data_IF_245634432408
#
_entry.id   IF_245634432408
#
_cell.length_a   1.000
_cell.length_b   1.000
_cell.length_c   1.000
_cell.angle_alpha   90.00
_cell.angle_beta   90.00
_cell.angle_gamma   90.00
#
_symmetry.space_group_name_H-M   'P 1'
#
loop_
_entity.id
_entity.type
_entity.pdbx_description
1 polymer ?
#
# COMPACT_ATOMS: atom_id res chain seq x y z
N UNK A 1 -50.87 -4.82 -24.47
CA UNK A 1 -49.74 -5.86 -25.01
C UNK A 1 -48.34 -5.13 -25.00
N UNK A 2 -47.40 -5.11 -23.73
CA UNK A 2 -46.50 -4.32 -23.70
C UNK A 2 -45.55 -5.14 -22.59
N UNK A 3 -45.26 -6.41 -22.77
CA UNK A 3 -44.17 -7.07 -21.33
C UNK A 3 -43.02 -8.05 -22.80
N UNK A 4 -43.34 -8.29 -23.82
CA UNK A 4 -41.89 -9.37 -24.36
C UNK A 4 -41.20 -8.51 -24.47
N UNK A 5 -40.80 -7.42 -25.13
CA UNK A 5 -39.74 -6.65 -24.90
C UNK A 5 -38.85 -6.68 -24.05
N UNK A 6 -39.20 -6.01 -22.63
CA UNK A 6 -38.28 -6.29 -21.10
C UNK A 6 -38.00 -7.76 -20.69
N UNK A 7 -38.77 -8.93 -21.47
CA UNK A 7 -38.04 -10.29 -20.95
C UNK A 7 -36.78 -11.16 -22.10
N UNK A 8 -37.43 -10.14 -23.17
CA UNK A 8 -35.94 -10.52 -23.96
C UNK A 8 -34.64 -9.53 -23.87
N UNK A 9 -34.41 -8.14 -23.46
CA UNK A 9 -33.45 -7.61 -22.79
C UNK A 9 -32.86 -8.36 -21.26
N UNK A 10 -33.98 -9.40 -20.49
CA UNK A 10 -33.31 -9.80 -19.54
C UNK A 10 -32.64 -11.03 -19.20
N UNK A 11 -33.13 -11.95 -20.93
CA UNK A 11 -31.96 -12.94 -21.17
C UNK A 11 -31.19 -12.79 -21.82
N UNK A 12 -30.71 -11.52 -22.37
CA UNK A 12 -29.31 -11.27 -23.00
C UNK A 12 -28.60 -10.77 -21.93
N UNK A 13 -29.04 -10.07 -20.65
CA UNK A 13 -28.14 -10.07 -19.15
C UNK A 13 -27.87 -11.09 -18.58
N UNK A 14 -28.98 -11.62 -18.79
CA UNK A 14 -28.35 -13.24 -18.23
C UNK A 14 -27.72 -14.63 -18.36
N UNK A 15 -27.88 -14.20 -20.23
CA UNK A 15 -26.89 -15.06 -20.99
C UNK A 15 -25.46 -14.52 -20.93
N UNK A 16 -25.13 -13.03 -20.92
CA UNK A 16 -24.00 -12.60 -20.49
C UNK A 16 -23.68 -13.05 -18.97
N UNK A 17 -24.57 -13.33 -18.16
CA UNK A 17 -24.15 -13.59 -16.95
C UNK A 17 -23.49 -14.96 -16.41
N UNK A 18 -24.43 -16.06 -17.28
CA UNK A 18 -24.27 -17.15 -17.53
C UNK A 18 -23.30 -18.39 -18.09
N UNK A 19 -22.55 -17.37 -19.00
CA UNK A 19 -21.17 -18.36 -19.55
C UNK A 19 -20.03 -18.06 -19.02
N UNK A 20 -20.06 -16.96 -17.96
CA UNK A 20 -18.94 -16.91 -16.46
C UNK A 20 -19.23 -18.00 -15.48
N UNK A 21 -20.42 -18.40 -15.54
CA UNK A 21 -20.52 -19.81 -14.85
C UNK A 21 -20.47 -21.36 -14.79
N UNK A 22 -20.16 -21.58 -15.90
CA UNK A 22 -19.68 -22.98 -16.30
C UNK A 22 -18.18 -23.60 -16.59
N UNK A 23 -17.23 -22.58 -16.38
CA UNK A 23 -15.99 -23.16 -16.39
C UNK A 23 -15.74 -23.86 -14.90
N UNK A 24 -16.62 -24.69 -14.19
CA UNK A 24 -15.59 -25.82 -13.00
C UNK A 24 -15.27 -25.50 -12.02
N UNK A 25 -15.15 -23.80 -11.29
CA UNK A 25 -15.64 -23.10 -10.43
C UNK A 25 -15.75 -21.63 -9.94
N UNK A 26 -15.71 -21.48 -11.56
CA UNK A 26 -16.65 -19.81 -11.09
C UNK A 26 -18.24 -19.38 -10.83
N UNK A 27 -18.36 -19.65 -9.58
CA UNK A 27 -19.48 -19.42 -8.68
C UNK A 27 -19.70 -16.91 -8.92
N UNK A 28 -20.61 -17.00 -9.49
CA UNK A 28 -21.01 -15.52 -9.16
C UNK A 28 -20.28 -14.56 -9.44
N UNK A 29 -19.41 -14.30 -10.45
CA UNK A 29 -19.34 -12.85 -11.32
C UNK A 29 -20.37 -11.71 -10.88
N UNK A 30 -20.36 -11.50 -9.69
CA UNK A 30 -20.99 -10.10 -9.79
C UNK A 30 -20.56 -8.84 -10.39
N UNK A 31 -21.18 -8.37 -10.98
CA UNK A 31 -21.00 -7.21 -11.76
C UNK A 31 -20.06 -6.15 -10.81
N UNK A 32 -18.78 -6.09 -10.82
CA UNK A 32 -17.72 -5.48 -9.96
C UNK A 32 -18.49 -3.97 -9.92
N UNK A 33 -19.82 -3.44 -9.02
CA UNK A 33 -19.56 -2.03 -8.80
C UNK A 33 -18.40 -1.63 -8.30
N UNK A 34 -17.82 -0.42 -9.46
CA UNK A 34 -17.11 0.82 -8.66
C UNK A 34 -17.49 0.92 -7.75
N UNK A 35 -17.37 0.57 -6.60
CA UNK A 35 -17.59 1.85 -5.21
C UNK A 35 -16.62 2.20 -5.38
N UNK A 36 -16.30 2.79 -6.11
CA UNK A 36 -15.66 4.28 -5.48
C UNK A 36 -15.93 4.59 -4.19
N UNK A 37 -14.29 4.03 -3.39
CA UNK A 37 -14.85 4.35 -2.05
C UNK A 37 -14.66 5.89 -2.21
N UNK A 38 -15.52 6.78 -1.82
CA UNK A 38 -15.49 8.60 -1.58
C UNK A 38 -13.80 9.02 -1.42
N UNK A 39 -13.08 9.66 -2.84
CA UNK A 39 -12.20 10.00 -1.69
C UNK A 39 -12.32 10.72 -0.91
N UNK A 40 -12.14 10.58 0.25
CA UNK A 40 -12.19 11.29 1.60
C UNK A 40 -10.85 11.89 1.32
N UNK A 41 -10.59 12.72 0.05
CA UNK A 41 -9.78 14.16 -0.15
C UNK A 41 -11.00 15.32 0.44
N UNK A 42 -11.03 14.83 2.18
CA UNK A 42 -11.70 16.20 2.33
C UNK A 42 -10.77 16.25 4.20
N UNK A 43 -10.20 17.17 4.48
CA UNK A 43 -9.60 17.41 5.23
C UNK A 43 -10.99 18.01 6.22
N UNK A 44 -11.81 16.61 6.95
CA UNK A 44 -12.67 17.11 8.43
C UNK A 44 -12.00 16.88 9.31
N UNK A 45 -10.91 16.25 9.89
CA UNK A 45 -10.24 16.24 10.80
C UNK A 45 -8.67 16.18 11.12
N UNK A 46 -8.04 16.68 12.26
CA UNK A 46 -7.01 17.26 12.26
C UNK A 46 -6.15 15.73 12.33
N UNK A 47 -6.53 14.96 12.86
CA UNK A 47 -5.67 13.40 12.41
C UNK A 47 -5.81 13.04 10.59
N UNK A 48 -6.99 13.46 9.78
CA UNK A 48 -6.29 12.85 8.88
C UNK A 48 -5.06 13.82 7.80
N UNK A 49 -5.43 15.13 8.15
CA UNK A 49 -4.22 16.07 8.19
C UNK A 49 -2.84 15.11 7.85
N UNK A 50 -2.65 14.83 9.56
CA UNK A 50 -1.39 14.22 9.89
C UNK A 50 -1.01 13.03 9.14
N UNK A 51 -1.83 12.28 9.06
CA UNK A 51 -1.98 10.46 8.63
C UNK A 51 -1.51 11.04 6.87
N UNK A 52 -2.27 11.59 6.43
CA UNK A 52 -1.86 12.08 4.99
C UNK A 52 -0.52 12.76 4.91
N UNK A 53 0.28 13.68 5.63
CA UNK A 53 0.93 14.23 6.04
C UNK A 53 2.57 12.81 6.25
N UNK A 54 1.96 12.05 6.92
CA UNK A 54 3.10 10.94 7.71
C UNK A 54 3.15 10.56 6.14
N UNK A 55 2.40 9.83 5.97
CA UNK A 55 2.25 9.06 4.47
C UNK A 55 3.23 9.53 3.34
N UNK A 56 3.04 10.92 3.17
CA UNK A 56 4.25 11.35 1.86
C UNK A 56 5.27 11.68 2.53
N UNK A 57 5.71 11.98 3.77
CA UNK A 57 7.07 11.88 4.46
C UNK A 57 7.79 10.18 4.49
N UNK A 58 7.01 9.32 5.10
CA UNK A 58 7.36 7.75 4.81
C UNK A 58 7.90 7.57 3.23
N UNK A 59 7.11 7.86 2.41
CA UNK A 59 7.33 7.56 1.20
C UNK A 59 8.33 8.30 0.65
N UNK A 60 9.03 10.00 0.53
CA UNK A 60 10.17 10.83 0.64
C UNK A 60 11.55 10.03 1.41
N UNK A 61 10.67 10.00 2.31
CA UNK A 61 12.19 9.28 3.48
C UNK A 61 12.46 7.97 3.07
N UNK A 62 11.66 6.63 2.62
CA UNK A 62 12.26 5.62 1.87
C UNK A 62 13.14 5.66 0.71
N UNK A 63 12.53 6.73 -0.36
CA UNK A 63 13.43 7.02 -1.42
C UNK A 63 14.26 8.24 -1.07
N UNK A 64 14.66 8.60 -0.03
CA UNK A 64 15.74 9.46 0.07
C UNK A 64 17.06 8.20 0.61
N UNK A 65 16.27 7.62 1.90
CA UNK A 65 17.41 5.72 2.43
C UNK A 65 17.92 5.72 1.37
N UNK A 66 16.90 4.85 0.32
CA UNK A 66 17.77 4.19 -1.39
C UNK A 66 18.78 5.44 -1.84
N UNK A 67 18.75 6.96 -2.01
CA UNK A 67 19.51 7.25 -2.90
C UNK A 67 20.37 7.54 -2.15
N UNK A 68 20.64 7.42 -0.38
CA UNK A 68 21.60 7.84 0.23
C UNK A 68 22.24 6.51 0.56
N UNK A 69 21.47 5.62 0.47
CA UNK A 69 22.76 4.21 0.67
C UNK A 69 23.31 4.07 -0.92
N UNK A 70 23.00 4.35 -1.98
CA UNK A 70 23.57 3.59 -3.14
C UNK A 70 24.88 5.15 -2.91
N UNK A 71 24.40 6.23 -2.95
CA UNK A 71 26.18 7.43 -2.76
C UNK A 71 26.92 6.71 -1.46
N UNK A 72 26.72 6.00 -0.68
CA UNK A 72 27.35 5.55 0.67
C UNK A 72 28.00 4.20 0.04
N UNK A 73 27.42 3.31 -1.07
CA UNK A 73 28.00 2.43 -1.76
C UNK A 73 28.80 2.63 -2.65
N UNK A 74 28.51 3.79 -3.59
CA UNK A 74 29.14 4.36 -4.69
C UNK A 74 30.39 5.16 -4.22
N UNK A 75 30.94 5.49 -2.78
CA UNK A 75 31.57 6.30 -2.13
C UNK A 75 32.66 5.23 -1.32
N UNK A 76 32.01 3.87 -1.13
CA UNK A 76 33.05 2.75 -0.82
C UNK A 76 33.25 1.99 -1.64
N UNK A 77 32.99 1.70 -2.86
CA UNK A 77 33.75 1.53 -3.95
C UNK A 77 34.53 2.36 -4.31
N UNK A 78 34.75 3.43 -4.26
CA UNK A 78 35.39 4.44 -5.14
C UNK A 78 36.63 4.96 -4.35
N UNK A 79 36.29 4.45 -2.68
CA UNK A 79 37.24 5.13 -1.41
C UNK A 79 39.11 3.73 -1.59
N UNK A 80 38.86 3.24 -2.32
CA UNK A 80 40.52 2.22 -2.83
C UNK A 80 40.97 1.59 -1.54
N UNK A 81 42.25 2.33 -1.68
CA UNK A 81 43.46 2.16 -0.12
C UNK A 81 42.89 3.27 0.83
N UNK A 82 41.97 4.36 0.81
CA UNK A 82 42.05 5.66 1.50
C UNK A 82 41.78 5.31 2.30
N UNK A 83 41.55 5.24 3.93
CA UNK A 83 41.24 4.69 5.53
C UNK A 83 40.13 5.75 5.45
N UNK A 84 40.35 6.64 5.52
CA UNK A 84 39.60 8.12 5.58
C UNK A 84 37.60 7.95 4.79
N UNK A 85 38.12 7.51 3.35
CA UNK A 85 37.39 7.52 2.82
C UNK A 85 36.17 5.87 3.26
N UNK A 86 37.39 5.41 3.29
CA UNK A 86 36.46 4.15 3.40
C UNK A 86 35.56 3.93 4.74
N UNK A 87 36.38 4.51 6.12
CA UNK A 87 35.41 4.90 7.13
C UNK A 87 34.48 5.71 6.84
N UNK A 88 34.43 6.76 6.24
CA UNK A 88 32.97 7.56 6.21
C UNK A 88 32.36 6.96 5.28
N UNK A 89 32.46 6.47 4.22
CA UNK A 89 31.65 5.28 3.42
C UNK A 89 30.82 4.39 4.27
N UNK A 90 31.08 3.54 5.54
CA UNK A 90 30.93 2.71 6.36
C UNK A 90 29.62 3.63 7.08
N UNK A 91 30.18 4.65 7.81
CA UNK A 91 29.22 6.11 8.43
C UNK A 91 27.69 6.18 7.51
N UNK A 92 28.40 6.66 6.50
CA UNK A 92 27.02 6.76 5.54
C UNK A 92 26.54 5.77 5.46
N UNK A 93 26.93 4.49 4.88
CA UNK A 93 25.47 3.23 4.59
C UNK A 93 25.26 2.57 6.25
N UNK A 94 25.77 2.85 7.37
CA UNK A 94 25.29 2.66 9.02
C UNK A 94 24.30 3.41 9.09
N UNK A 95 24.24 4.91 8.64
CA UNK A 95 23.54 5.85 8.78
C UNK A 95 21.88 5.25 7.98
N UNK A 96 22.44 4.96 6.67
CA UNK A 96 20.52 5.03 5.77
C UNK A 96 20.46 3.27 5.75
N UNK A 97 21.19 2.29 7.10
CA UNK A 97 20.30 1.25 7.30
C UNK A 97 19.85 1.78 8.47
N UNK A 98 20.23 2.59 9.52
CA UNK A 98 19.65 2.78 10.79
C UNK A 98 18.52 3.53 9.92
N UNK A 99 18.16 4.17 9.58
CA UNK A 99 17.22 4.89 9.28
C UNK A 99 15.75 4.14 8.35
N UNK A 100 16.82 3.14 7.56
CA UNK A 100 15.80 2.11 6.77
C UNK A 100 15.03 0.88 7.71
N UNK A 101 15.84 0.96 9.17
CA UNK A 101 15.39 0.26 10.27
C UNK A 101 14.55 1.00 11.09
N UNK A 102 14.07 2.19 11.17
CA UNK A 102 13.49 3.18 11.95
C UNK A 102 12.28 3.44 11.02
N UNK A 103 12.28 3.07 9.37
CA UNK A 103 10.78 3.29 8.87
C UNK A 103 10.06 1.80 9.17
N UNK A 104 10.77 0.84 9.04
CA UNK A 104 10.53 -0.72 9.33
C UNK A 104 10.04 -0.78 10.77
N UNK A 105 10.76 -0.55 11.61
CA UNK A 105 10.27 -0.46 13.24
C UNK A 105 8.94 0.35 13.51
N UNK A 106 8.74 1.66 12.85
CA UNK A 106 7.70 2.54 13.01
C UNK A 106 6.37 1.52 12.33
N UNK A 107 6.26 1.07 10.82
CA UNK A 107 5.43 0.46 10.62
C UNK A 107 5.13 -1.35 11.74
N UNK A 108 6.11 -1.50 11.64
CA UNK A 108 5.97 -2.99 12.93
C UNK A 108 5.52 -2.78 13.82
N UNK A 109 5.80 -1.05 14.77
CA UNK A 109 4.76 -0.88 16.06
C UNK A 109 3.12 -0.72 15.45
N UNK A 110 3.13 0.05 14.57
CA UNK A 110 1.69 -0.39 14.40
C UNK A 110 0.67 -1.27 14.11
N UNK A 111 1.62 -1.74 13.02
CA UNK A 111 1.13 -3.85 13.59
C UNK A 111 1.12 -4.16 14.47
N UNK A 112 2.02 -3.64 15.98
CA UNK A 112 1.46 -4.73 17.34
C UNK A 112 0.11 -3.93 17.73
N UNK A 113 0.54 -2.15 17.60
CA UNK A 113 -0.88 -1.65 18.20
C UNK A 113 -1.87 -2.00 17.79
N UNK A 114 -2.00 -2.60 16.43
CA UNK A 114 -3.61 -3.33 15.86
C UNK A 114 -3.82 -4.57 16.28
N UNK A 115 -2.91 -5.53 16.22
CA UNK A 115 -3.08 -6.91 16.61
C UNK A 115 -3.21 -7.44 18.27
N UNK A 116 -2.48 -6.33 19.00
CA UNK A 116 -2.03 -6.12 20.39
C UNK A 116 -3.17 -5.54 21.23
N UNK A 117 -3.62 -5.07 20.52
CA UNK A 117 -5.34 -4.63 21.08
C UNK A 117 -6.68 -5.56 20.58
N UNK A 118 -6.90 -6.51 21.41
CA UNK A 118 -8.05 -7.64 20.86
C UNK A 118 -9.49 -6.69 20.59
N UNK A 119 -9.61 -5.52 20.62
CA UNK A 119 -10.69 -4.88 19.99
C UNK A 119 -11.07 -3.99 19.15
N UNK A 120 -9.77 -4.03 18.56
CA UNK A 120 -10.08 -3.06 17.12
C UNK A 120 -9.63 -3.71 15.72
N UNK A 121 -8.69 -4.72 16.03
CA UNK A 121 -8.58 -5.61 14.67
C UNK A 121 -10.18 -6.20 14.17
N UNK A 122 -11.54 -5.73 15.18
CA UNK A 122 -12.91 -6.90 14.87
C UNK A 122 -13.53 -5.57 14.14
N UNK A 123 -13.32 -4.47 14.43
CA UNK A 123 -13.72 -2.74 14.30
C UNK A 123 -13.05 -2.52 13.16
N UNK A 124 -12.04 -2.62 12.24
CA UNK A 124 -11.29 -2.09 11.37
C UNK A 124 -11.60 -3.29 10.01
N UNK A 125 -12.03 -4.51 10.07
CA UNK A 125 -12.22 -5.56 9.83
C UNK A 125 -13.49 -5.81 8.98
N UNK A 126 -14.58 -5.54 9.33
CA UNK A 126 -15.77 -5.52 9.18
C UNK A 126 -16.67 -4.07 8.21
N UNK A 127 -16.04 -4.16 6.92
CA UNK A 127 -17.08 -3.80 6.34
C UNK A 127 -16.51 -4.58 4.65
#
# INVERSE_FOLDING_TARGET
MTNKFKKHALQVASAMGLLGLTAGNAYAQAIPTISLAPPSAGFTNFGSLISTGLTIVFIVAGLAVLIYLFIGALTYLTAGDNEDSTKKARLMITNAVVGLIILAASWAIWQLIINFVPGLNSLVGQS
#
